data_IF_697322121894
#
_entry.id   IF_697322121894
#
_cell.length_a   1.000
_cell.length_b   1.000
_cell.length_c   1.000
_cell.angle_alpha   90.00
_cell.angle_beta   90.00
_cell.angle_gamma   90.00
#
_symmetry.space_group_name_H-M   'P 1'
#
loop_
_entity.id
_entity.type
_entity.pdbx_description
1 polymer ?
#
# COMPACT_ATOMS: atom_id res chain seq x y z
N UNK A 1 -17.70 7.07 9.43
CA UNK A 1 -16.14 5.53 8.75
C UNK A 1 -16.13 4.84 8.10
N UNK A 2 -15.66 4.40 6.04
CA UNK A 2 -15.88 4.22 5.51
C UNK A 2 -14.48 2.94 5.56
N UNK A 3 -15.12 1.43 5.70
CA UNK A 3 -14.67 0.10 5.63
C UNK A 3 -14.71 -0.47 4.49
N UNK A 4 -13.53 -0.73 3.70
CA UNK A 4 -13.56 -1.64 2.28
C UNK A 4 -12.66 -3.08 2.48
N UNK A 5 -13.40 -3.71 1.81
CA UNK A 5 -12.92 -5.41 1.37
C UNK A 5 -13.45 -6.43 2.71
N UNK A 6 -15.00 -5.53 3.30
CA UNK A 6 -15.60 -6.11 4.45
C UNK A 6 -17.29 -6.56 4.41
N UNK A 7 -17.78 -7.08 4.46
CA UNK A 7 -19.31 -6.99 4.79
C UNK A 7 -19.83 -6.70 5.72
N UNK A 8 -20.60 -6.21 6.15
CA UNK A 8 -21.52 -6.53 7.71
C UNK A 8 -22.22 -7.04 8.33
N UNK A 9 -22.70 -8.96 7.37
CA UNK A 9 -22.84 -9.52 7.64
C UNK A 9 -21.89 -10.49 7.96
N UNK A 10 -20.66 -10.06 7.62
CA UNK A 10 -18.83 -11.02 7.92
C UNK A 10 -18.57 -10.42 8.91
N UNK A 11 -18.47 -9.26 9.38
CA UNK A 11 -17.70 -9.34 10.89
C UNK A 11 -18.43 -8.32 11.84
N UNK A 12 -19.42 -9.02 12.90
CA UNK A 12 -19.78 -8.92 13.61
C UNK A 12 -19.10 -8.20 15.38
N UNK A 13 -17.79 -8.81 14.64
CA UNK A 13 -17.00 -8.64 15.75
C UNK A 13 -16.54 -7.26 15.67
N UNK A 14 -16.35 -6.07 14.68
CA UNK A 14 -15.61 -5.19 14.39
C UNK A 14 -16.90 -4.25 14.95
N UNK A 15 -18.10 -4.75 14.28
CA UNK A 15 -19.26 -3.68 14.87
C UNK A 15 -19.46 -3.87 16.62
N UNK A 16 -18.94 -4.83 16.81
CA UNK A 16 -18.98 -5.01 18.64
C UNK A 16 -17.92 -4.54 19.41
N UNK A 17 -16.64 -4.06 18.38
CA UNK A 17 -15.50 -3.25 18.87
C UNK A 17 -16.14 -1.84 19.06
N UNK A 18 -16.94 -1.29 17.94
CA UNK A 18 -17.20 0.24 17.91
C UNK A 18 -18.10 0.40 18.94
N UNK A 19 -18.91 -0.16 18.92
CA UNK A 19 -20.54 -0.09 20.19
C UNK A 19 -19.98 -0.02 21.43
N UNK A 20 -18.50 -1.27 21.75
CA UNK A 20 -18.33 -0.94 23.11
C UNK A 20 -17.35 0.10 23.31
N UNK A 21 -17.33 1.09 22.07
CA UNK A 21 -16.39 2.26 22.23
C UNK A 21 -17.79 3.36 22.59
N UNK A 22 -18.91 3.02 22.23
CA UNK A 22 -19.99 3.99 22.30
C UNK A 22 -20.41 5.05 20.96
N UNK A 23 -19.82 3.65 19.48
CA UNK A 23 -19.79 4.70 18.17
C UNK A 23 -20.61 3.41 17.46
N UNK A 24 -22.11 4.01 17.31
CA UNK A 24 -22.75 3.83 16.95
C UNK A 24 -23.15 3.31 15.26
N UNK A 25 -23.45 2.51 14.72
CA UNK A 25 -23.45 1.32 13.78
C UNK A 25 -23.57 2.30 12.53
N UNK A 26 -24.44 3.27 12.83
CA UNK A 26 -25.11 4.14 11.70
C UNK A 26 -24.17 5.13 11.37
N UNK A 27 -22.31 5.55 11.76
CA UNK A 27 -21.42 6.20 11.81
C UNK A 27 -20.61 5.16 10.58
N UNK A 28 -20.92 4.35 10.63
CA UNK A 28 -20.05 2.75 9.98
C UNK A 28 -20.51 2.41 8.40
N UNK A 29 -19.92 2.71 7.09
CA UNK A 29 -20.09 2.28 5.96
C UNK A 29 -19.51 1.30 5.41
N UNK A 30 -20.00 0.02 5.46
CA UNK A 30 -19.13 -1.41 5.02
C UNK A 30 -18.69 -1.30 3.27
N UNK A 31 -17.92 -1.81 2.71
CA UNK A 31 -18.00 -2.12 1.22
C UNK A 31 -17.23 -3.33 1.41
N UNK A 32 -17.88 -4.23 0.16
CA UNK A 32 -16.92 -5.77 0.11
C UNK A 32 -15.74 -5.35 -0.61
N UNK A 33 -15.25 -6.43 -0.62
CA UNK A 33 -14.49 -6.59 -2.11
C UNK A 33 -15.14 -6.39 -3.63
N UNK A 34 -14.21 -5.18 -3.92
CA UNK A 34 -14.45 -5.04 -5.35
C UNK A 34 -13.52 -4.91 -6.43
N UNK A 35 -13.91 -4.77 -8.10
CA UNK A 35 -12.85 -4.87 -8.37
C UNK A 35 -12.05 -3.49 -8.28
N UNK A 36 -11.08 -2.81 -9.46
CA UNK A 36 -10.21 -2.07 -8.71
C UNK A 36 -10.77 -0.43 -8.89
N UNK A 37 -11.65 -0.19 -10.53
CA UNK A 37 -12.21 1.10 -10.74
C UNK A 37 -13.34 1.33 -9.85
N UNK A 38 -13.77 0.65 -9.01
CA UNK A 38 -14.92 0.36 -8.07
C UNK A 38 -14.16 0.74 -6.51
N UNK A 39 -13.52 0.03 -6.47
CA UNK A 39 -12.25 0.44 -4.85
C UNK A 39 -11.69 1.65 -4.73
N UNK A 40 -10.92 2.60 -6.07
CA UNK A 40 -10.43 3.46 -6.22
C UNK A 40 -11.61 4.49 -6.25
N UNK A 41 -12.85 4.53 -6.65
CA UNK A 41 -13.92 5.52 -6.52
C UNK A 41 -14.18 5.96 -5.57
N UNK A 42 -14.22 4.28 -4.27
CA UNK A 42 -14.83 5.02 -2.92
C UNK A 42 -13.53 5.91 -1.92
N UNK A 43 -12.83 6.17 -1.99
CA UNK A 43 -12.09 7.06 -1.77
C UNK A 43 -12.51 8.79 -2.01
N UNK A 44 -13.23 9.04 -3.19
CA UNK A 44 -13.83 10.09 -3.33
C UNK A 44 -15.06 10.37 -2.07
N UNK A 45 -15.16 9.63 -1.28
CA UNK A 45 -15.81 9.42 -0.32
C UNK A 45 -15.04 9.55 1.11
N UNK A 46 -13.71 9.61 0.76
CA UNK A 46 -12.87 9.72 2.48
C UNK A 46 -12.13 11.33 2.09
N UNK A 47 -12.54 11.70 3.41
CA UNK A 47 -11.70 12.66 3.35
C UNK A 47 -10.00 12.58 3.82
N UNK A 48 -9.81 11.61 4.46
CA UNK A 48 -8.71 10.90 5.46
C UNK A 48 -8.53 9.58 5.40
N UNK A 49 -7.83 8.83 5.04
CA UNK A 49 -7.23 7.79 5.46
C UNK A 49 -6.79 7.40 7.04
N UNK A 50 -7.13 6.21 7.42
CA UNK A 50 -6.41 6.06 8.61
C UNK A 50 -5.24 4.94 8.74
N UNK A 51 -4.25 4.61 8.34
CA UNK A 51 -3.61 3.62 8.70
C UNK A 51 -3.53 3.14 10.00
N UNK A 52 -3.42 1.69 9.60
CA UNK A 52 -3.41 0.38 10.39
C UNK A 52 -1.97 0.54 10.78
N UNK A 53 -1.56 0.28 12.38
CA UNK A 53 -0.78 -0.51 13.08
C UNK A 53 -0.89 -1.68 14.00
N UNK A 54 -0.10 -2.52 13.95
CA UNK A 54 1.56 -2.11 13.70
C UNK A 54 2.07 -2.44 12.06
N UNK A 55 1.32 -2.96 11.55
CA UNK A 55 1.48 -3.34 10.13
C UNK A 55 0.88 -2.05 9.17
N UNK A 56 1.93 -1.08 8.58
CA UNK A 56 0.71 0.44 7.86
C UNK A 56 1.05 -0.25 6.56
N UNK A 57 -0.19 0.21 5.89
CA UNK A 57 -0.70 0.23 4.44
C UNK A 57 0.92 0.74 3.45
N UNK A 58 0.88 -0.31 3.08
CA UNK A 58 2.07 0.10 1.68
C UNK A 58 1.36 0.38 -0.05
N UNK A 59 0.76 -0.63 -0.44
CA UNK A 59 -0.07 -0.37 -1.68
C UNK A 59 -1.41 0.51 -1.16
N UNK A 60 -2.22 0.44 -0.43
CA UNK A 60 -3.61 1.26 0.03
C UNK A 60 -3.19 2.67 0.23
N UNK A 61 -1.92 2.88 0.52
CA UNK A 61 -1.57 4.10 1.15
C UNK A 61 -1.36 4.95 -0.24
N UNK A 62 -0.56 4.43 -0.89
CA UNK A 62 -0.48 5.00 -2.64
C UNK A 62 -1.57 5.19 -3.46
N UNK A 63 -2.85 4.17 -2.91
CA UNK A 63 -3.93 4.53 -4.05
C UNK A 63 -4.62 5.74 -3.36
N UNK A 64 -4.68 5.82 -1.84
CA UNK A 64 -5.24 6.82 -1.42
C UNK A 64 -4.47 8.10 -1.83
N UNK A 65 -3.14 8.10 -1.86
CA UNK A 65 -2.31 9.65 -2.29
C UNK A 65 -2.65 9.77 -4.28
N UNK A 66 -2.75 8.59 -4.46
CA UNK A 66 -3.08 8.80 -6.02
C UNK A 66 -4.53 8.96 -6.27
N UNK A 67 -5.12 8.81 -5.22
CA UNK A 67 -6.55 9.37 -5.21
C UNK A 67 -7.08 10.81 -4.89
N UNK A 68 -6.00 11.74 -4.23
CA UNK A 68 -6.19 12.52 -3.70
C UNK A 68 -6.42 12.44 -2.40
N UNK A 69 -6.42 11.44 -1.19
CA UNK A 69 -6.46 11.20 -0.02
C UNK A 69 -5.14 11.14 1.10
N UNK A 70 -5.07 12.23 1.39
CA UNK A 70 -4.20 12.08 2.25
C UNK A 70 -4.04 10.93 3.19
N UNK A 71 -3.09 10.38 3.64
CA UNK A 71 -3.56 8.99 4.93
C UNK A 71 -2.51 9.56 6.15
N UNK A 72 -3.20 9.56 7.23
CA UNK A 72 -2.76 9.74 8.64
C UNK A 72 -2.11 8.40 9.16
N UNK A 73 -0.63 8.27 9.54
CA UNK A 73 -0.08 7.15 9.80
C UNK A 73 1.04 7.53 11.13
N UNK A 74 1.12 6.44 11.74
CA UNK A 74 1.86 5.86 13.40
C UNK A 74 3.31 5.51 12.74
N UNK A 75 4.36 6.16 13.19
CA UNK A 75 5.84 5.95 13.03
C UNK A 75 5.95 5.08 13.67
N UNK A 76 6.14 3.48 13.44
CA UNK A 76 6.75 2.22 14.46
C UNK A 76 8.14 2.14 14.28
N UNK A 77 8.79 1.40 15.30
CA UNK A 77 9.83 0.84 15.10
C UNK A 77 10.39 0.01 14.13
N UNK A 78 9.60 -1.06 13.04
CA UNK A 78 10.12 -1.82 12.44
C UNK A 78 10.30 -1.50 10.65
N UNK A 79 10.47 -1.99 10.03
CA UNK A 79 10.16 -0.78 8.35
C UNK A 79 8.65 -1.64 7.77
N UNK A 80 8.42 -2.62 8.28
CA UNK A 80 6.77 -2.21 7.87
C UNK A 80 5.88 -1.94 8.43
N UNK A 81 6.20 -1.31 10.00
CA UNK A 81 5.60 0.39 10.02
C UNK A 81 5.69 1.54 10.21
N UNK A 82 6.42 1.77 9.18
CA UNK A 82 7.19 2.52 8.84
C UNK A 82 6.96 3.27 6.82
N UNK A 83 6.50 2.24 6.76
CA UNK A 83 5.94 1.66 5.00
C UNK A 83 4.99 3.10 5.02
N UNK A 84 3.83 3.50 5.54
CA UNK A 84 2.97 4.90 5.72
C UNK A 84 3.80 6.03 5.76
N UNK A 85 4.81 6.26 6.77
CA UNK A 85 5.40 7.48 7.04
C UNK A 85 6.46 7.59 5.65
N UNK A 86 7.52 6.69 4.94
CA UNK A 86 7.99 7.00 3.77
C UNK A 86 7.49 7.17 2.85
N UNK A 87 6.32 6.97 2.52
CA UNK A 87 5.51 7.18 1.21
C UNK A 87 5.24 8.99 1.38
N UNK A 88 4.07 8.94 2.66
CA UNK A 88 3.77 10.29 3.29
C UNK A 88 5.34 11.31 3.04
N UNK A 89 6.28 10.45 3.34
CA UNK A 89 7.50 11.34 2.89
C UNK A 89 7.71 11.83 1.74
N UNK A 90 7.82 10.51 0.29
CA UNK A 90 8.00 10.85 -0.34
C UNK A 90 7.71 12.12 -1.43
N UNK A 91 6.08 11.98 -0.67
CA UNK A 91 5.25 12.76 -1.65
C UNK A 91 4.81 13.96 -1.00
N UNK A 92 5.90 14.69 0.50
CA UNK A 92 5.87 15.61 1.22
C UNK A 92 4.64 16.53 1.93
N UNK A 93 4.56 15.37 2.13
CA UNK A 93 3.57 15.42 3.29
C UNK A 93 4.15 14.98 5.18
N UNK A 94 4.80 15.51 5.63
CA UNK A 94 5.15 15.23 7.03
C UNK A 94 3.94 15.38 7.95
N UNK A 95 3.22 16.31 7.65
CA UNK A 95 1.93 16.63 8.99
C UNK A 95 0.41 15.59 9.29
N UNK A 96 0.80 14.46 8.54
CA UNK A 96 0.24 13.48 8.29
C UNK A 96 1.05 12.23 9.48
N UNK A 97 2.27 12.34 9.61
CA UNK A 97 2.93 11.42 10.30
C UNK A 97 2.87 11.47 11.86
N UNK A 98 2.74 10.82 12.42
CA UNK A 98 2.60 10.70 14.10
C UNK A 98 3.58 9.85 14.60
N UNK A 99 4.57 10.44 15.92
CA UNK A 99 5.27 8.81 16.00
C UNK A 99 5.29 8.14 18.14
N UNK A 100 3.62 9.09 17.75
CA UNK A 100 2.83 8.16 19.31
C UNK A 100 1.52 8.38 18.87
N UNK A 101 0.36 7.08 19.85
CA UNK A 101 -1.06 7.29 19.76
C UNK A 101 -1.37 8.32 20.26
N UNK A 102 -0.92 9.21 20.96
CA UNK A 102 -1.78 10.39 21.56
C UNK A 102 -1.66 11.58 20.03
N UNK A 103 -0.63 11.43 19.74
CA UNK A 103 0.13 12.45 18.45
C UNK A 103 -0.66 12.19 17.50
N UNK A 104 -1.26 10.87 16.90
CA UNK A 104 -2.30 10.17 16.10
C UNK A 104 -3.72 10.83 16.47
N UNK A 105 -4.05 11.04 17.65
CA UNK A 105 -5.05 11.48 18.24
C UNK A 105 -5.31 12.61 17.59
N UNK A 106 -4.69 13.59 18.43
CA UNK A 106 -4.24 15.14 18.15
C UNK A 106 -4.22 15.56 16.71
N UNK A 107 -3.68 14.83 15.92
CA UNK A 107 -3.71 15.33 14.36
C UNK A 107 -5.09 14.88 14.11
N UNK A 108 -5.51 13.88 13.99
CA UNK A 108 -6.86 13.01 13.37
C UNK A 108 -7.90 14.46 13.58
N UNK A 109 -7.97 14.98 15.18
CA UNK A 109 -8.45 16.00 15.55
C UNK A 109 -8.36 17.38 14.68
N UNK A 110 -7.03 17.69 14.49
CA UNK A 110 -6.48 19.01 13.99
C UNK A 110 -7.07 19.02 12.91
N UNK A 111 -7.16 17.88 11.86
CA UNK A 111 -7.54 18.17 10.41
C UNK A 111 -9.01 17.74 10.39
N UNK A 112 -9.48 17.16 11.11
CA UNK A 112 -11.16 17.25 11.20
C UNK A 112 -11.80 18.93 11.57
N UNK A 113 -10.55 19.94 11.89
CA UNK A 113 -11.44 20.81 12.46
C UNK A 113 -10.96 21.89 10.96
N UNK A 114 -9.93 21.73 10.07
CA UNK A 114 -9.24 22.23 9.19
C UNK A 114 -9.60 21.96 7.71
N UNK A 115 -10.93 21.98 7.36
CA UNK A 115 -11.45 21.46 6.24
C UNK A 115 -10.91 21.61 4.86
N UNK A 116 -10.76 23.44 5.13
CA UNK A 116 -10.13 24.32 3.62
C UNK A 116 -8.60 23.66 3.58
N UNK A 117 -7.81 24.12 4.70
CA UNK A 117 -6.83 23.46 4.77
C UNK A 117 -6.66 21.81 3.89
N UNK A 118 -7.09 20.94 4.93
CA UNK A 118 -7.08 19.40 3.80
C UNK A 118 -7.72 19.64 2.51
N UNK A 119 -8.53 19.92 2.34
CA UNK A 119 -8.81 20.32 0.42
C UNK A 119 -7.64 20.69 -0.44
N UNK A 120 -6.96 21.42 0.26
CA UNK A 120 -5.67 22.33 -0.34
C UNK A 120 -4.71 21.42 -0.78
N UNK A 121 -4.78 20.18 0.45
CA UNK A 121 -3.47 19.07 0.64
C UNK A 121 -4.24 18.29 -0.75
N UNK A 122 -5.11 17.60 -0.32
CA UNK A 122 -6.40 16.62 -1.49
C UNK A 122 -5.87 17.34 -2.66
N UNK A 123 -6.00 18.37 -3.19
CA UNK A 123 -6.10 18.77 -4.60
C UNK A 123 -4.10 18.57 -4.73
N UNK A 124 -3.55 19.21 -4.04
CA UNK A 124 -1.71 19.01 -4.38
C UNK A 124 -1.43 17.44 -4.15
N UNK A 125 -1.92 16.56 -3.74
CA UNK A 125 -1.58 15.18 -4.00
C UNK A 125 -1.48 14.86 -5.20
N UNK A 126 -2.29 14.83 -6.52
CA UNK A 126 -1.82 13.72 -7.36
C UNK A 126 -0.48 14.46 -8.33
N UNK A 127 -0.23 15.94 -8.28
CA UNK A 127 0.56 16.55 -8.54
C UNK A 127 2.00 15.91 -7.91
N UNK A 128 2.45 16.16 -6.68
CA UNK A 128 2.91 15.20 -5.61
C UNK A 128 3.32 13.80 -6.14
N UNK A 129 2.39 13.26 -6.46
CA UNK A 129 2.45 11.40 -6.96
C UNK A 129 3.80 11.46 -7.92
N UNK A 130 3.45 12.81 -8.80
CA UNK A 130 4.41 12.86 -9.88
C UNK A 130 5.99 12.95 -10.06
N UNK A 131 6.87 11.86 -10.07
CA UNK A 131 8.13 11.69 -10.10
C UNK A 131 9.00 13.17 -10.18
N UNK A 132 9.38 13.59 -9.03
CA UNK A 132 10.06 14.64 -8.96
C UNK A 132 10.71 15.06 -10.11
N UNK A 133 10.72 16.41 -10.81
CA UNK A 133 11.14 16.61 -12.49
C UNK A 133 12.54 16.50 -12.67
N UNK A 134 13.47 16.67 -11.34
CA UNK A 134 14.85 16.38 -11.39
C UNK A 134 15.35 15.19 -10.59
N UNK A 135 14.66 14.28 -10.60
CA UNK A 135 15.23 13.02 -10.88
C UNK A 135 15.90 12.69 -12.17
N UNK A 136 16.73 12.37 -11.84
CA UNK A 136 17.98 11.37 -12.72
C UNK A 136 16.79 10.96 -13.91
N UNK A 137 17.14 11.10 -14.86
CA UNK A 137 16.24 9.32 -15.56
C UNK A 137 16.43 8.34 -15.24
N UNK A 138 16.34 7.37 -15.00
CA UNK A 138 16.27 6.22 -15.03
C UNK A 138 16.73 5.76 -16.31
N UNK A 139 17.83 6.13 -16.90
CA UNK A 139 18.56 5.20 -17.31
C UNK A 139 19.53 3.91 -17.49
N UNK A 140 18.36 3.10 -17.34
CA UNK A 140 19.04 1.86 -17.74
C UNK A 140 20.25 1.68 -18.68
N UNK A 141 20.76 2.78 -18.32
CA UNK A 141 21.97 2.18 -19.11
C UNK A 141 22.65 0.73 -19.22
N UNK A 142 22.12 0.09 -20.59
CA UNK A 142 22.27 -1.30 -20.91
C UNK A 142 24.20 -1.06 -21.21
N UNK A 143 24.66 -0.92 -19.86
CA UNK A 143 26.07 -1.18 -20.23
C UNK A 143 26.86 -2.43 -20.38
N UNK A 144 26.87 -2.79 -21.53
CA UNK A 144 27.62 -3.64 -22.47
C UNK A 144 28.96 -4.07 -21.43
N UNK A 145 29.21 -4.96 -20.71
CA UNK A 145 30.09 -5.76 -20.62
C UNK A 145 29.75 -7.12 -20.10
N UNK A 146 30.49 -8.58 -20.65
CA UNK A 146 30.00 -9.56 -21.06
C UNK A 146 30.75 -10.64 -19.71
N UNK A 147 29.91 -11.74 -19.36
CA UNK A 147 30.41 -13.27 -18.83
C UNK A 147 29.70 -13.10 -17.43
N UNK A 148 28.54 -13.86 -17.37
CA UNK A 148 28.24 -15.05 -16.72
C UNK A 148 27.13 -15.64 -16.91
N UNK A 149 26.57 -17.02 -17.63
CA UNK A 149 25.36 -17.05 -17.63
C UNK A 149 24.47 -17.75 -17.08
N UNK A 150 23.43 -16.86 -16.94
CA UNK A 150 22.38 -17.06 -15.72
C UNK A 150 21.60 -18.67 -17.15
N UNK A 151 21.29 -19.71 -16.56
CA UNK A 151 21.33 -21.07 -16.73
C UNK A 151 19.78 -20.95 -17.84
N UNK A 152 19.46 -21.20 -19.15
CA UNK A 152 18.08 -21.21 -19.74
C UNK A 152 17.25 -21.67 -19.16
N UNK A 153 16.39 -21.14 -18.44
CA UNK A 153 14.88 -21.16 -17.90
C UNK A 153 14.21 -19.81 -17.85
N UNK A 154 14.41 -18.59 -17.87
CA UNK A 154 13.61 -17.01 -17.28
C UNK A 154 13.65 -16.28 -18.05
N UNK A 155 14.71 -16.92 -19.68
CA UNK A 155 14.34 -15.24 -20.36
C UNK A 155 12.86 -15.04 -21.50
N UNK A 156 11.66 -15.80 -21.16
CA UNK A 156 10.62 -15.34 -21.69
C UNK A 156 9.62 -14.51 -20.47
N UNK A 157 9.97 -13.89 -19.55
CA UNK A 157 9.12 -14.15 -18.41
C UNK A 157 9.30 -12.49 -18.43
N UNK A 158 10.29 -11.87 -18.35
CA UNK A 158 10.98 -10.42 -18.34
C UNK A 158 10.35 -9.69 -19.77
N UNK A 159 9.74 -9.90 -20.64
CA UNK A 159 9.73 -8.56 -21.78
C UNK A 159 8.17 -8.63 -21.90
N UNK A 160 7.05 -8.77 -20.43
CA UNK A 160 5.63 -8.27 -21.08
C UNK A 160 5.10 -7.50 -20.05
N UNK A 161 5.46 -7.23 -18.50
CA UNK A 161 4.82 -6.35 -17.68
C UNK A 161 5.52 -4.84 -18.17
N UNK A 162 5.07 -4.28 -19.57
CA UNK A 162 4.82 -3.08 -19.38
C UNK A 162 3.54 -2.41 -18.48
N UNK A 163 3.20 -2.09 -17.73
CA UNK A 163 2.13 -1.98 -16.85
C UNK A 163 1.51 -0.72 -18.16
N UNK A 164 0.58 -0.88 -18.09
CA UNK A 164 -0.19 -0.02 -18.74
C UNK A 164 -0.53 1.08 -17.90
N UNK A 165 -0.13 2.30 -17.80
CA UNK A 165 -0.32 4.18 -17.02
C UNK A 165 -2.17 3.85 -17.37
N UNK A 166 -2.97 3.42 -16.41
CA UNK A 166 -4.27 3.59 -16.35
C UNK A 166 -4.54 5.34 -16.11
N UNK A 167 -4.48 5.96 -17.07
CA UNK A 167 -5.26 7.69 -16.75
C UNK A 167 -6.11 7.45 -16.45
N UNK A 168 -5.64 8.44 -14.98
CA UNK A 168 -7.50 9.02 -14.35
C UNK A 168 -8.46 9.51 -14.70
N UNK A 169 -9.18 8.84 -14.21
CA UNK A 169 -10.67 8.80 -14.95
C UNK A 169 -10.98 10.73 -14.63
N UNK A 170 -11.73 11.38 -15.28
CA UNK A 170 -11.99 12.29 -15.44
C UNK A 170 -13.21 12.89 -14.90
N UNK A 171 -13.36 14.08 -13.85
CA UNK A 171 -14.93 14.32 -13.54
C UNK A 171 -16.18 14.47 -14.69
N UNK A 172 -16.92 13.41 -14.12
CA UNK A 172 -18.52 13.16 -14.84
C UNK A 172 -19.70 13.28 -13.55
N UNK A 173 -20.48 13.92 -13.77
CA UNK A 173 -21.85 13.67 -12.96
C UNK A 173 -22.60 13.00 -12.92
N UNK A 174 -23.78 12.99 -12.20
CA UNK A 174 -24.48 11.15 -12.27
C UNK A 174 -25.76 11.25 -12.60
N UNK A 175 -25.49 10.46 -12.85
CA UNK A 175 -26.85 9.59 -13.85
C UNK A 175 -27.20 8.07 -12.96
N UNK A 176 -28.87 8.03 -12.95
CA UNK A 176 -29.68 7.04 -12.01
C UNK A 176 -29.77 5.59 -12.68
N UNK A 177 -30.09 4.78 -11.64
CA UNK A 177 -29.94 3.53 -12.16
C UNK A 177 -31.59 2.89 -13.20
N UNK A 178 -31.95 1.72 -13.34
CA UNK A 178 -31.97 0.47 -12.33
C UNK A 178 -31.72 -0.36 -13.35
N UNK A 179 -31.40 -1.71 -12.48
CA UNK A 179 -32.16 -3.61 -12.69
C UNK A 179 -31.88 -4.42 -14.02
N UNK A 180 -31.52 -5.92 -13.80
CA UNK A 180 -31.70 -6.47 -13.88
C UNK A 180 -31.35 -7.89 -13.50
N UNK A 181 -31.41 -8.68 -12.57
CA UNK A 181 -32.08 -10.40 -12.95
C UNK A 181 -30.52 -11.31 -13.06
N UNK A 182 -30.15 -11.87 -12.23
CA UNK A 182 -29.88 -13.53 -12.10
C UNK A 182 -30.08 -14.42 -13.34
N UNK A 183 -29.04 -15.22 -13.72
CA UNK A 183 -29.53 -16.75 -13.69
C UNK A 183 -28.28 -17.46 -13.49
N UNK A 184 -28.54 -18.71 -13.21
CA UNK A 184 -27.26 -19.96 -12.60
C UNK A 184 -27.79 -21.12 -14.05
N UNK A 185 -26.60 -21.26 -14.27
CA UNK A 185 -26.21 -23.18 -14.65
C UNK A 185 -25.15 -23.56 -14.73
N UNK A 186 -24.55 -24.47 -13.89
CA UNK A 186 -23.96 -25.93 -14.51
C UNK A 186 -23.22 -26.44 -15.12
N UNK A 187 -21.55 -26.84 -14.01
CA UNK A 187 -21.09 -27.63 -14.40
C UNK A 187 -21.73 -29.21 -14.90
N UNK A 188 -20.91 -30.18 -15.57
CA UNK A 188 -19.75 -30.83 -15.18
C UNK A 188 -18.97 -31.29 -16.25
N UNK A 189 -17.63 -32.61 -16.07
CA UNK A 189 -17.10 -33.17 -15.25
C UNK A 189 -15.40 -32.85 -15.85
N UNK A 190 -14.63 -33.65 -14.66
CA UNK A 190 -13.27 -33.72 -14.51
C UNK A 190 -12.56 -34.67 -15.23
N UNK A 191 -11.08 -34.30 -15.69
CA UNK A 191 -10.33 -35.20 -15.57
C UNK A 191 -8.74 -34.90 -15.42
N UNK A 192 -7.82 -35.86 -14.58
CA UNK A 192 -7.08 -35.59 -13.80
C UNK A 192 -5.70 -35.31 -14.17
N UNK A 193 -4.81 -33.97 -13.90
CA UNK A 193 -4.13 -33.02 -13.84
C UNK A 193 -3.46 -32.95 -12.36
N UNK A 194 -3.35 -34.06 -11.44
CA UNK A 194 -3.28 -33.49 -9.84
C UNK A 194 -2.10 -33.98 -9.33
N UNK A 195 -0.69 -33.78 -10.07
CA UNK A 195 0.53 -34.12 -9.94
C UNK A 195 2.01 -33.25 -10.21
N UNK A 196 1.36 -32.52 -11.38
CA UNK A 196 2.38 -31.39 -11.48
C UNK A 196 1.92 -29.88 -11.09
N UNK A 197 0.28 -29.72 -10.79
CA UNK A 197 0.41 -28.48 -10.53
C UNK A 197 0.56 -28.26 -8.60
N UNK A 198 0.43 -29.57 -7.92
CA UNK A 198 0.81 -29.02 -6.69
C UNK A 198 2.13 -28.87 -6.39
N UNK A 199 3.06 -29.03 -6.92
CA UNK A 199 3.98 -28.76 -6.73
C UNK A 199 4.68 -26.96 -7.24
N UNK A 200 3.79 -26.42 -8.43
CA UNK A 200 3.78 -25.13 -8.77
C UNK A 200 3.26 -23.92 -8.03
N UNK A 201 2.20 -24.80 -7.24
CA UNK A 201 1.63 -24.06 -6.53
C UNK A 201 2.36 -23.56 -5.11
N UNK A 202 3.08 -24.13 -4.64
CA UNK A 202 4.18 -24.54 -3.71
C UNK A 202 5.05 -23.38 -4.09
N UNK A 203 5.65 -23.31 -5.05
CA UNK A 203 6.43 -22.40 -5.69
C UNK A 203 5.96 -20.89 -5.76
N UNK A 204 4.85 -20.78 -5.77
CA UNK A 204 4.13 -19.56 -6.13
C UNK A 204 4.15 -19.03 -4.70
N UNK A 205 3.84 -19.61 -3.77
CA UNK A 205 4.10 -18.69 -2.38
C UNK A 205 5.86 -18.66 -1.69
N UNK A 206 6.19 -18.66 -2.52
CA UNK A 206 7.58 -18.42 -1.71
C UNK A 206 7.60 -16.50 -1.95
N UNK A 207 6.99 -16.14 -2.84
CA UNK A 207 7.43 -14.59 -3.22
C UNK A 207 6.82 -13.53 -2.08
N UNK A 208 5.73 -14.02 -1.26
CA UNK A 208 5.56 -13.69 -0.09
C UNK A 208 5.65 -13.46 1.30
N UNK A 209 6.68 -13.96 1.60
CA UNK A 209 7.14 -14.49 2.87
C UNK A 209 7.92 -12.80 3.68
N UNK A 210 7.70 -12.41 4.75
CA UNK A 210 7.64 -11.55 5.46
C UNK A 210 9.05 -11.09 5.82
N UNK A 211 10.06 -12.27 4.98
CA UNK A 211 11.49 -12.30 5.33
C UNK A 211 11.94 -11.61 3.69
N UNK A 212 11.36 -11.98 2.72
CA UNK A 212 11.30 -11.75 1.20
C UNK A 212 10.98 -10.55 1.11
N UNK A 213 10.36 -9.89 1.87
CA UNK A 213 10.16 -8.74 1.63
C UNK A 213 10.34 -7.81 2.18
N UNK A 214 11.22 -7.98 3.70
CA UNK A 214 11.94 -7.56 4.88
C UNK A 214 13.51 -7.24 4.01
N UNK A 215 13.41 -8.28 3.36
CA UNK A 215 15.43 -8.08 3.15
C UNK A 215 15.18 -7.29 1.33
N UNK A 216 13.84 -7.31 0.61
CA UNK A 216 13.65 -6.67 -0.39
C UNK A 216 13.71 -4.98 0.08
N UNK A 217 13.09 -4.82 1.04
CA UNK A 217 12.91 -3.26 1.49
C UNK A 217 13.49 -2.61 2.01
N UNK A 218 14.91 -3.56 2.47
CA UNK A 218 16.07 -3.03 3.32
C UNK A 218 17.32 -3.11 2.09
N UNK A 219 17.27 -4.06 1.40
CA UNK A 219 18.47 -3.66 -0.12
C UNK A 219 17.45 -2.48 -0.45
N UNK A 220 16.25 -2.15 -0.99
CA UNK A 220 15.45 -1.02 -1.87
C UNK A 220 16.33 0.36 -1.24
N UNK A 221 16.39 0.62 0.12
CA UNK A 221 17.09 1.57 1.09
C UNK A 221 18.32 1.80 0.73
N UNK A 222 18.64 0.63 1.12
CA UNK A 222 20.54 0.34 0.98
C UNK A 222 20.69 1.15 -0.56
N UNK A 223 19.89 1.35 -1.81
CA UNK A 223 20.36 0.85 -3.10
C UNK A 223 20.02 2.88 -2.98
N UNK A 224 19.27 3.27 -2.63
CA UNK A 224 18.82 4.60 -2.78
C UNK A 224 19.67 5.45 -1.63
N UNK A 225 20.49 5.00 -0.85
CA UNK A 225 21.36 5.82 -0.25
C UNK A 225 22.64 6.07 -1.20
N UNK A 226 22.77 4.88 -1.42
CA UNK A 226 24.01 5.03 -2.66
C UNK A 226 24.09 5.81 -3.90
N UNK A 227 22.59 6.14 -4.03
CA UNK A 227 22.37 7.27 -4.77
C UNK A 227 23.16 8.71 -4.56
N UNK A 228 22.98 8.59 -3.41
CA UNK A 228 23.67 10.01 -2.32
C UNK A 228 24.54 10.97 -3.34
N UNK A 229 25.15 12.31 -3.32
CA UNK A 229 26.81 12.80 -3.80
C UNK A 229 27.42 11.70 -2.22
N UNK A 230 28.73 11.98 -2.95
CA UNK A 230 30.07 11.61 -2.07
C UNK A 230 29.92 12.32 -0.50
N UNK A 231 30.00 11.52 0.37
CA UNK A 231 29.74 12.44 1.61
C UNK A 231 28.86 12.42 2.03
N UNK A 232 27.60 12.12 1.55
CA UNK A 232 26.65 11.93 2.44
C UNK A 232 26.13 9.87 2.40
N UNK A 233 26.47 9.58 1.92
CA UNK A 233 26.31 7.97 1.74
C UNK A 233 26.72 7.22 2.53
N UNK A 234 27.67 7.66 3.38
CA UNK A 234 28.31 6.75 4.84
C UNK A 234 27.06 7.08 5.79
N UNK A 235 26.95 8.25 5.91
CA UNK A 235 25.54 9.19 7.01
C UNK A 235 24.07 7.96 6.63
N UNK A 236 24.06 8.12 5.33
CA UNK A 236 22.70 6.96 5.71
C UNK A 236 22.86 6.05 5.25
N UNK A 237 23.61 5.22 4.87
CA UNK A 237 23.49 3.73 5.13
C UNK A 237 23.91 3.50 6.70
N UNK A 238 24.79 4.60 7.59
CA UNK A 238 24.45 4.32 9.25
C UNK A 238 23.18 4.24 9.61
N UNK A 239 22.35 5.35 9.36
CA UNK A 239 20.85 5.24 9.56
C UNK A 239 19.81 4.48 9.12
N UNK A 240 20.51 3.41 7.67
CA UNK A 240 19.34 2.05 6.94
C UNK A 240 19.43 1.18 8.30
N UNK A 241 18.32 0.83 8.41
CA UNK A 241 18.16 -0.41 9.56
C UNK A 241 19.23 -1.16 9.72
N UNK A 242 20.00 -1.51 10.28
CA UNK A 242 21.06 -2.65 10.49
C UNK A 242 20.22 -4.06 11.22
N UNK A 243 19.25 -3.78 11.22
CA UNK A 243 18.82 -4.99 12.19
C UNK A 243 18.39 -6.40 11.13
N UNK A 244 18.84 -7.57 11.39
CA UNK A 244 18.35 -8.90 11.32
C UNK A 244 17.02 -9.03 11.10
N UNK A 245 16.15 -9.85 9.79
CA UNK A 245 15.00 -10.22 10.18
C UNK A 245 14.84 -11.25 11.65
N UNK A 246 15.43 -11.91 11.74
CA UNK A 246 15.05 -12.53 13.24
C UNK A 246 14.63 -11.32 14.53
N UNK A 247 15.59 -10.63 14.37
CA UNK A 247 15.31 -9.39 15.34
C UNK A 247 13.80 -8.78 14.98
N UNK A 248 13.69 -8.52 13.87
CA UNK A 248 12.38 -7.77 13.55
C UNK A 248 10.91 -8.57 13.53
N UNK A 249 10.85 -10.01 13.91
CA UNK A 249 10.13 -10.98 13.79
C UNK A 249 9.62 -11.44 15.45
N UNK A 250 10.65 -10.98 16.28
CA UNK A 250 11.06 -11.20 17.63
C UNK A 250 10.14 -9.40 18.10
N UNK A 251 10.51 -8.48 17.73
CA UNK A 251 10.12 -6.90 17.76
C UNK A 251 8.24 -7.36 17.50
N UNK A 252 8.09 -7.76 16.07
CA UNK A 252 6.48 -8.32 15.93
C UNK A 252 6.01 -8.76 16.82
N UNK A 253 6.31 -9.92 17.07
CA UNK A 253 5.85 -10.84 17.47
C UNK A 253 5.62 -10.77 19.02
N UNK A 254 6.59 -9.53 19.73
CA UNK A 254 6.56 -9.21 21.44
C UNK A 254 4.65 -8.90 21.84
N UNK A 255 4.59 -9.45 22.56
CA UNK A 255 3.58 -8.70 23.37
C UNK A 255 3.78 -7.47 23.78
N UNK A 256 2.59 -6.65 23.69
CA UNK A 256 2.68 -4.96 23.73
C UNK A 256 1.66 -5.02 25.26
#
# INVERSE_FOLDING_TARGET
MVLGGMETSDNPTVLQWFANEGIGAERLQFHPVSDMPTYLKLHHQVDICLDTFPYSGGTTTWHAVWMGVPTLTLSGKTPVSRTGCSILGHVGIHSFQANSPQEFINISLAWADQLDELARVRASLRERFAPPQDSPPVIGRASKKPSAPCGNAGAKACRQSRFPLIKPPSPTRPIHTPGHETMLASSPPAAPILLPCLLATLCTLGACSTEAWYEGAKRSAENQCRQQPPGAVEECLARVNKSRYDTYEKERTAPR
#
